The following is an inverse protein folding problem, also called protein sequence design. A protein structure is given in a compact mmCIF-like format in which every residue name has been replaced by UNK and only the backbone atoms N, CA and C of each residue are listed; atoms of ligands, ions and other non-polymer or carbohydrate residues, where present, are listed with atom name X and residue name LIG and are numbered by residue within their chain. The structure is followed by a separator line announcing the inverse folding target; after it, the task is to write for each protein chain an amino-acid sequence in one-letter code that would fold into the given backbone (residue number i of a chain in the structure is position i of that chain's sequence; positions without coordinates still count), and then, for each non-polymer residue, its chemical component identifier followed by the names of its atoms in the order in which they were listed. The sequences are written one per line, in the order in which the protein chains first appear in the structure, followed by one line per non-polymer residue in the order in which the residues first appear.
data_IF_807891050344
#
_entry.id   IF_807891050344
#
_cell.length_a   1.000
_cell.length_b   1.000
_cell.length_c   1.000
_cell.angle_alpha   90.00
_cell.angle_beta   90.00
_cell.angle_gamma   90.00
#
_symmetry.space_group_name_H-M   'P 1'
#
loop_
_entity.id
_entity.type
_entity.pdbx_description
1 polymer ?
#
# COMPACT_ATOMS: atom_id res chain seq x y z
N UNK A 1 -3.73 -7.67 7.02
CA UNK A 1 -5.06 -7.47 8.45
C UNK A 1 -6.24 -8.14 7.81
N UNK A 2 -7.12 -9.02 8.94
CA UNK A 2 -8.53 -9.42 8.78
C UNK A 2 -9.20 -8.71 9.46
N UNK A 3 -10.15 -8.56 9.43
CA UNK A 3 -11.61 -7.69 9.98
C UNK A 3 -12.61 -9.00 10.44
N UNK A 4 -13.22 -8.95 11.50
CA UNK A 4 -14.30 -10.22 11.84
C UNK A 4 -15.50 -9.61 12.80
N UNK A 5 -15.99 -10.06 12.68
CA UNK A 5 -17.23 -9.80 13.52
C UNK A 5 -17.74 -11.14 14.43
N UNK A 6 -17.43 -11.24 15.67
CA UNK A 6 -18.15 -12.06 16.87
C UNK A 6 -19.07 -12.02 17.31
N UNK A 7 -20.41 -12.80 16.51
CA UNK A 7 -21.30 -13.34 16.55
C UNK A 7 -21.42 -13.27 18.41
N UNK A 8 -21.35 -13.20 19.06
CA UNK A 8 -21.39 -13.69 20.78
C UNK A 8 -21.94 -12.44 21.60
N UNK A 9 -23.33 -13.26 22.45
CA UNK A 9 -23.87 -12.12 23.26
C UNK A 9 -23.28 -11.93 24.27
N UNK A 10 -22.06 -12.43 24.57
CA UNK A 10 -21.41 -12.01 25.57
C UNK A 10 -20.31 -11.30 24.86
N UNK A 11 -19.65 -10.21 26.32
CA UNK A 11 -18.58 -9.61 25.62
C UNK A 11 -17.35 -10.41 25.57
N UNK A 12 -16.31 -9.67 24.92
CA UNK A 12 -15.03 -10.37 25.35
C UNK A 12 -14.39 -9.96 26.32
N UNK A 13 -13.82 -11.05 27.15
CA UNK A 13 -13.27 -10.21 28.37
C UNK A 13 -11.67 -9.43 27.84
N UNK A 14 -11.29 -8.40 28.82
CA UNK A 14 -10.13 -7.92 29.03
C UNK A 14 -9.45 -8.75 29.10
N UNK A 15 -7.65 -8.46 28.58
CA UNK A 15 -6.92 -9.83 29.00
C UNK A 15 -5.55 -9.86 27.80
N UNK A 16 -5.06 -10.67 28.42
CA UNK A 16 -4.29 -11.29 26.73
C UNK A 16 -5.21 -12.34 25.66
N UNK A 17 -4.83 -12.19 24.81
CA UNK A 17 -5.78 -12.70 23.57
C UNK A 17 -4.61 -13.52 22.87
N UNK A 18 -4.49 -15.30 22.60
CA UNK A 18 -3.85 -15.81 21.86
C UNK A 18 -4.14 -16.01 20.49
N UNK A 19 -3.62 -15.59 19.40
CA UNK A 19 -4.35 -15.79 18.11
C UNK A 19 -3.62 -17.17 17.77
N UNK A 20 -4.35 -18.09 16.89
CA UNK A 20 -4.22 -19.38 16.12
C UNK A 20 -4.93 -19.29 14.71
N UNK A 21 -4.10 -19.36 13.48
CA UNK A 21 -4.52 -20.08 12.20
C UNK A 21 -3.78 -21.40 12.29
N UNK A 22 -4.80 -21.84 11.57
CA UNK A 22 -4.62 -23.68 11.22
C UNK A 22 -4.03 -24.26 12.52
N UNK A 23 -4.00 -23.95 13.69
CA UNK A 23 -3.29 -24.67 14.85
C UNK A 23 -2.50 -24.00 15.07
N UNK A 24 -1.89 -23.35 14.46
CA UNK A 24 -0.46 -22.53 14.83
C UNK A 24 -0.35 -21.04 15.73
N UNK A 25 0.25 -21.18 16.45
CA UNK A 25 0.31 -19.52 17.31
C UNK A 25 0.61 -18.73 16.55
N UNK A 26 0.18 -17.64 16.28
CA UNK A 26 0.68 -16.46 15.30
C UNK A 26 1.23 -15.37 16.27
N UNK A 27 0.59 -15.50 17.47
CA UNK A 27 1.00 -14.33 18.43
C UNK A 27 -0.03 -13.98 19.33
N UNK A 28 -0.10 -13.20 20.23
CA UNK A 28 -1.01 -12.72 21.22
C UNK A 28 -0.68 -10.88 21.45
N UNK A 29 -1.72 -10.36 21.90
CA UNK A 29 -2.06 -9.41 22.57
C UNK A 29 -2.74 -8.77 23.85
N UNK A 30 -2.40 -7.95 24.27
CA UNK A 30 -3.48 -7.62 25.11
C UNK A 30 -4.83 -6.90 24.52
N UNK A 31 -5.63 -6.76 24.96
CA UNK A 31 -6.90 -6.50 24.64
C UNK A 31 -7.65 -5.94 25.59
N UNK A 32 -8.31 -4.51 25.70
CA UNK A 32 -9.79 -4.14 26.65
C UNK A 32 -11.05 -5.16 26.65
N UNK A 33 -11.83 -4.92 26.83
CA UNK A 33 -13.10 -6.07 26.91
C UNK A 33 -13.94 -5.04 25.63
N UNK A 34 -14.00 -6.32 25.04
CA UNK A 34 -15.12 -5.98 23.45
C UNK A 34 -16.65 -5.96 23.21
N UNK A 35 -16.82 -5.03 23.32
CA UNK A 35 -18.83 -5.33 22.94
C UNK A 35 -19.44 -6.41 22.08
N UNK A 36 -20.70 -7.21 22.68
CA UNK A 36 -20.92 -8.03 21.82
C UNK A 36 -21.09 -7.13 19.96
N UNK A 37 -20.70 -8.19 19.39
CA UNK A 37 -21.12 -7.75 17.83
C UNK A 37 -20.46 -6.48 17.02
N UNK A 38 -18.81 -6.12 18.11
CA UNK A 38 -18.17 -4.99 17.40
C UNK A 38 -17.17 -5.77 15.96
N UNK A 39 -16.85 -4.58 15.44
CA UNK A 39 -15.96 -5.27 13.96
C UNK A 39 -14.54 -5.08 14.89
N UNK A 40 -13.95 -5.72 14.49
CA UNK A 40 -12.30 -6.17 14.60
C UNK A 40 -11.71 -6.23 14.03
N UNK A 41 -10.75 -5.40 14.41
CA UNK A 41 -9.09 -5.41 13.45
C UNK A 41 -7.87 -6.77 13.76
N UNK A 42 -7.96 -7.86 13.14
CA UNK A 42 -6.81 -8.27 13.81
C UNK A 42 -5.27 -8.33 12.78
N UNK A 43 -4.03 -8.15 13.19
CA UNK A 43 -2.83 -8.84 12.31
C UNK A 43 -2.44 -10.00 12.72
N UNK A 44 -2.74 -10.97 11.47
CA UNK A 44 -1.81 -12.41 11.84
C UNK A 44 -0.59 -12.14 10.88
N UNK A 45 0.06 -11.00 11.02
CA UNK A 45 1.43 -10.61 10.00
C UNK A 45 1.14 -11.05 8.63
N UNK A 46 2.50 -11.52 8.23
CA UNK A 46 2.01 -11.43 6.59
C UNK A 46 1.90 -12.90 5.69
N UNK A 47 0.50 -12.69 5.15
CA UNK A 47 0.13 -13.76 4.37
C UNK A 47 1.81 -14.59 3.71
N UNK A 48 2.34 -15.58 3.68
CA UNK A 48 3.26 -16.37 2.92
C UNK A 48 2.42 -16.83 1.99
N UNK A 49 1.39 -17.05 2.03
CA UNK A 49 0.90 -17.32 0.08
C UNK A 49 0.43 -15.94 -0.59
N UNK A 50 0.76 -15.23 -0.44
CA UNK A 50 0.89 -14.06 -1.07
C UNK A 50 2.52 -13.64 -1.48
N UNK A 51 2.65 -13.78 -2.71
CA UNK A 51 4.37 -13.45 -2.98
C UNK A 51 3.59 -12.13 -3.78
N UNK A 52 5.09 -11.06 -3.35
CA UNK A 52 5.20 -9.76 -3.42
C UNK A 52 6.40 -9.54 -3.98
N UNK A 53 6.78 -8.98 -5.07
CA UNK A 53 7.93 -8.36 -5.86
C UNK A 53 7.66 -7.09 -5.66
N UNK A 54 8.82 -6.41 -5.25
CA UNK A 54 8.71 -4.69 -5.76
C UNK A 54 10.13 -4.45 -6.16
N UNK A 55 10.14 -4.30 -7.76
CA UNK A 55 11.06 -3.53 -8.16
C UNK A 55 11.27 -2.07 -8.73
N UNK A 56 11.74 -1.54 -7.93
CA UNK A 56 12.12 0.17 -8.20
C UNK A 56 13.37 0.06 -9.15
N UNK A 57 12.41 0.71 -10.04
CA UNK A 57 14.04 1.13 -11.12
C UNK A 57 15.08 2.36 -10.34
N UNK A 58 16.19 2.18 -10.72
CA UNK A 58 17.04 3.44 -10.03
C UNK A 58 16.06 5.34 -11.14
N UNK A 59 16.54 6.11 -9.87
CA UNK A 59 15.58 7.31 -10.61
C UNK A 59 16.27 7.40 -11.56
N UNK A 60 15.50 8.30 -12.60
CA UNK A 60 16.21 9.06 -13.76
C UNK A 60 16.31 10.51 -13.25
N UNK A 61 17.03 11.24 -13.37
CA UNK A 61 17.45 12.45 -12.78
C UNK A 61 17.74 13.13 -14.45
N UNK A 62 17.08 14.30 -14.87
CA UNK A 62 17.72 15.45 -16.15
C UNK A 62 17.50 16.64 -15.62
N UNK A 63 18.88 17.77 -15.61
CA UNK A 63 18.38 18.86 -15.54
C UNK A 63 18.31 19.50 -16.71
N UNK A 64 17.20 19.95 -17.00
CA UNK A 64 16.90 20.59 -18.88
C UNK A 64 16.58 22.54 -17.68
N UNK A 65 17.53 23.45 -19.37
CA UNK A 65 17.39 24.33 -19.24
C UNK A 65 18.49 25.53 -20.03
N UNK A 66 18.69 26.19 -20.71
CA UNK A 66 19.45 27.38 -20.79
C UNK A 66 18.95 28.97 -20.19
N UNK A 67 18.08 29.11 -19.73
CA UNK A 67 17.15 29.93 -18.98
C UNK A 67 16.41 29.31 -18.09
N UNK A 68 16.38 29.52 -16.84
CA UNK A 68 16.02 28.68 -16.09
C UNK A 68 16.38 27.18 -15.96
N UNK A 69 16.92 27.09 -14.70
CA UNK A 69 17.56 25.51 -14.01
C UNK A 69 16.09 25.00 -13.43
N UNK A 70 15.84 23.87 -13.97
CA UNK A 70 15.16 23.05 -13.77
C UNK A 70 15.44 21.95 -13.50
N UNK A 71 15.23 20.70 -12.67
CA UNK A 71 15.54 19.26 -12.36
C UNK A 71 14.31 18.91 -12.00
N UNK A 72 14.53 17.29 -13.57
CA UNK A 72 13.39 16.46 -13.06
C UNK A 72 14.00 15.14 -12.85
N UNK A 73 12.62 14.42 -12.36
CA UNK A 73 13.11 13.41 -11.73
C UNK A 73 11.97 12.32 -11.89
N UNK A 74 12.02 11.22 -12.29
CA UNK A 74 11.16 10.12 -12.91
C UNK A 74 12.02 9.02 -11.76
N UNK A 75 10.62 8.44 -11.15
CA UNK A 75 10.74 7.06 -10.16
C UNK A 75 9.39 6.24 -11.12
N UNK A 76 10.21 4.96 -11.91
CA UNK A 76 9.17 3.44 -11.62
C UNK A 76 9.62 2.42 -10.55
N UNK A 77 8.24 2.08 -10.02
CA UNK A 77 8.17 0.78 -9.69
C UNK A 77 7.63 -0.50 -10.23
N UNK A 78 7.89 -1.47 -10.53
CA UNK A 78 7.06 -2.82 -11.02
C UNK A 78 6.36 -3.12 -9.65
N UNK A 79 5.34 -3.61 -9.68
CA UNK A 79 4.74 -4.23 -8.39
C UNK A 79 4.44 -5.85 -8.97
N UNK A 80 4.73 -6.86 -8.70
CA UNK A 80 3.70 -8.41 -8.68
C UNK A 80 3.52 -9.10 -7.73
N UNK A 81 2.16 -9.22 -7.69
CA UNK A 81 1.18 -10.29 -6.67
C UNK A 81 1.24 -11.21 -7.07
N UNK A 82 1.48 -12.71 -6.31
CA UNK A 82 1.10 -13.72 -6.92
C UNK A 82 0.47 -14.45 -5.59
N UNK A 83 -0.50 -14.98 -5.77
CA UNK A 83 -1.44 -16.16 -5.06
C UNK A 83 -1.09 -17.36 -5.04
N UNK A 84 -0.63 -17.82 -3.91
CA UNK A 84 -0.56 -19.67 -3.80
C UNK A 84 -1.89 -19.64 -2.91
N UNK A 85 -2.78 -19.70 -2.67
CA UNK A 85 -4.12 -19.98 -1.99
C UNK A 85 -4.75 -21.02 -2.89
N UNK A 86 -5.62 -21.58 -2.57
CA UNK A 86 -6.13 -22.70 -3.37
C UNK A 86 -7.74 -22.24 -3.44
N UNK A 87 -7.89 -20.85 -2.72
CA UNK A 87 -9.33 -19.90 -3.51
C UNK A 87 -8.66 -18.68 -3.35
N UNK A 88 -9.59 -17.95 -4.34
CA UNK A 88 -10.03 -16.54 -4.59
C UNK A 88 -9.43 -15.79 -3.56
N UNK A 89 -8.79 -14.57 -3.82
CA UNK A 89 -8.11 -13.72 -2.53
C UNK A 89 -8.53 -12.47 -2.91
N UNK A 90 -8.86 -11.44 -2.01
CA UNK A 90 -8.80 -9.91 -2.07
C UNK A 90 -8.00 -9.71 -1.58
N UNK A 91 -7.15 -9.19 -2.57
CA UNK A 91 -5.48 -7.94 -2.37
C UNK A 91 -5.83 -6.55 -2.83
N UNK A 92 -5.12 -6.00 -1.74
CA UNK A 92 -5.18 -4.14 -2.12
C UNK A 92 -3.84 -4.14 -2.38
N UNK A 93 -2.80 -3.27 -3.07
CA UNK A 93 -1.79 -2.90 -3.26
C UNK A 93 -1.55 -1.24 -2.83
N UNK A 94 -1.33 -0.44 -2.13
CA UNK A 94 -0.94 0.40 -1.88
C UNK A 94 0.27 1.07 -2.13
N UNK A 95 0.22 2.18 -2.88
CA UNK A 95 1.25 3.35 -3.23
C UNK A 95 0.56 4.73 -2.92
N UNK A 96 2.23 5.37 -2.81
CA UNK A 96 1.95 6.89 -2.42
C UNK A 96 2.65 7.21 -3.50
N UNK A 97 1.95 8.41 -3.57
CA UNK A 97 1.58 9.74 -5.21
C UNK A 97 2.51 10.66 -4.18
N UNK A 98 3.87 11.61 -4.14
CA UNK A 98 3.62 12.54 -3.31
C UNK A 98 3.10 13.71 -3.97
N UNK A 99 2.74 14.83 -2.31
CA UNK A 99 1.74 15.71 -2.59
C UNK A 99 2.85 16.89 -2.86
N UNK A 100 2.97 17.81 -3.73
CA UNK A 100 3.55 19.09 -3.92
C UNK A 100 3.04 19.87 -2.67
N UNK A 101 3.82 20.31 -1.54
CA UNK A 101 3.54 21.30 -0.91
C UNK A 101 3.81 23.12 -0.94
N UNK A 102 5.38 22.84 -1.97
CA UNK A 102 5.40 24.22 -2.29
C UNK A 102 5.38 24.38 -4.02
N UNK A 103 4.45 25.24 -4.67
CA UNK A 103 3.88 25.78 -6.04
C UNK A 103 4.95 25.75 -7.15
N UNK A 104 6.01 25.41 -6.40
CA UNK A 104 7.28 25.42 -7.16
C UNK A 104 7.57 24.22 -7.91
N UNK A 105 7.10 23.16 -7.25
CA UNK A 105 7.12 22.19 -7.20
C UNK A 105 6.03 21.48 -8.00
N UNK A 106 6.30 20.14 -8.94
CA UNK A 106 5.01 19.30 -9.94
C UNK A 106 5.24 17.90 -10.00
N UNK A 107 4.25 17.43 -9.27
CA UNK A 107 3.99 15.96 -9.32
C UNK A 107 2.99 15.45 -10.02
N UNK A 108 3.42 14.55 -11.06
CA UNK A 108 2.77 14.04 -12.26
C UNK A 108 3.19 12.25 -12.30
N UNK A 109 1.29 11.71 -12.29
CA UNK A 109 1.90 10.61 -12.08
C UNK A 109 2.38 9.98 -13.81
N UNK A 110 2.88 9.12 -14.12
CA UNK A 110 3.54 8.54 -15.62
C UNK A 110 2.44 7.78 -16.21
N UNK A 111 2.16 7.94 -17.53
CA UNK A 111 0.55 7.28 -18.51
C UNK A 111 0.71 6.02 -18.80
N UNK A 112 2.05 5.56 -18.06
CA UNK A 112 2.38 3.80 -17.70
C UNK A 112 1.90 3.16 -16.53
N UNK A 113 1.39 4.66 -15.91
CA UNK A 113 0.86 3.71 -14.27
C UNK A 113 -0.14 3.16 -14.38
N UNK A 114 -0.53 1.65 -13.92
CA UNK A 114 -1.89 1.14 -13.80
C UNK A 114 -2.74 2.19 -13.31
N UNK A 115 -3.69 2.52 -13.89
CA UNK A 115 -4.90 3.12 -13.19
C UNK A 115 -5.20 2.55 -12.03
N UNK A 116 -5.16 3.39 -10.55
CA UNK A 116 -5.96 2.97 -9.43
C UNK A 116 -7.65 2.82 -8.87
N UNK A 117 -8.08 2.08 -8.54
CA UNK A 117 -9.06 1.76 -8.17
C UNK A 117 -9.36 3.01 -7.19
N UNK A 118 -8.95 3.58 -6.44
CA UNK A 118 -8.84 4.92 -5.55
C UNK A 118 -7.57 5.47 -5.49
N UNK A 119 -7.91 6.88 -5.45
CA UNK A 119 -6.74 7.66 -5.34
C UNK A 119 -6.99 8.05 -4.17
N UNK A 120 -7.18 7.91 -3.05
CA UNK A 120 -7.52 8.53 -1.50
C UNK A 120 -7.93 7.59 -0.89
N UNK A 121 -7.09 6.14 -1.00
CA UNK A 121 -7.10 5.79 0.17
C UNK A 121 -7.70 5.52 1.87
N UNK A 122 -8.14 5.17 2.51
CA UNK A 122 -8.86 5.71 3.73
C UNK A 122 -9.00 7.25 4.14
N UNK A 123 -9.39 7.92 2.73
CA UNK A 123 -9.61 8.91 2.94
C UNK A 123 -8.42 9.92 2.49
N UNK A 124 -7.02 9.63 2.61
CA UNK A 124 -6.04 10.51 2.29
C UNK A 124 -5.35 10.44 0.86
N UNK A 125 -5.58 11.72 0.40
CA UNK A 125 -5.14 11.86 -0.20
C UNK A 125 -3.30 11.63 -0.95
N UNK A 126 -3.13 11.40 -2.29
CA UNK A 126 -2.03 11.14 -2.67
C UNK A 126 -1.76 9.28 -2.30
N UNK A 127 -2.65 8.84 -1.68
CA UNK A 127 -2.20 7.17 -1.68
C UNK A 127 -3.29 6.31 -2.25
N UNK A 128 -2.74 6.01 -3.27
CA UNK A 128 -3.77 5.21 -4.06
C UNK A 128 -3.52 3.58 -3.95
N UNK A 129 -4.92 2.77 -4.43
CA UNK A 129 -4.70 1.56 -4.02
C UNK A 129 -5.29 0.69 -5.31
N UNK A 130 -5.13 -0.26 -5.36
CA UNK A 130 -5.17 -1.27 -6.60
C UNK A 130 -5.77 -2.42 -5.61
N UNK A 131 -7.27 -2.35 -5.76
CA UNK A 131 -8.04 -3.22 -5.05
C UNK A 131 -8.11 -4.54 -6.28
N UNK A 132 -7.97 -5.95 -6.28
CA UNK A 132 -7.90 -7.14 -7.03
C UNK A 132 -8.74 -8.27 -6.49
N UNK A 133 -9.22 -9.44 -7.35
CA UNK A 133 -9.61 -10.46 -6.66
C UNK A 133 -8.40 -11.39 -6.86
N UNK A 134 -7.50 -11.88 -5.91
CA UNK A 134 -6.00 -12.69 -7.24
C UNK A 134 -6.66 -14.03 -7.10
N UNK A 135 -6.98 -14.62 -8.23
CA UNK A 135 -7.17 -16.20 -8.34
C UNK A 135 -6.29 -17.18 -8.02
N UNK A 136 -6.67 -18.39 -7.60
CA UNK A 136 -5.35 -19.46 -7.32
C UNK A 136 -4.42 -19.67 -8.51
N UNK A 137 -3.27 -19.36 -8.27
CA UNK A 137 -1.46 -19.32 -8.75
C UNK A 137 -1.87 -18.18 -9.68
N UNK A 138 -2.45 -17.11 -9.88
CA UNK A 138 -2.51 -16.15 -10.31
C UNK A 138 -1.26 -15.06 -10.00
N UNK A 139 -0.67 -14.49 -11.17
CA UNK A 139 0.00 -13.32 -10.82
C UNK A 139 -0.87 -12.16 -10.97
N UNK A 140 -0.45 -10.91 -10.83
CA UNK A 140 -0.81 -9.43 -10.98
C UNK A 140 0.64 -8.91 -11.06
N UNK A 141 0.43 -7.47 -12.10
CA UNK A 141 1.62 -6.44 -12.36
C UNK A 141 1.05 -5.21 -12.85
N UNK A 142 1.36 -4.58 -11.48
CA UNK A 142 1.18 -3.27 -11.42
C UNK A 142 2.51 -2.56 -11.98
N UNK A 143 2.16 -1.14 -12.50
CA UNK A 143 3.35 -0.04 -13.24
C UNK A 143 3.08 1.08 -12.26
N UNK A 144 4.14 1.74 -11.47
CA UNK A 144 4.19 2.35 -10.59
C UNK A 144 4.84 3.91 -10.82
N UNK A 145 4.70 5.05 -11.54
CA UNK A 145 5.64 5.43 -11.30
C UNK A 145 5.21 7.00 -11.15
N UNK A 146 5.60 7.89 -10.80
CA UNK A 146 5.73 9.64 -11.38
C UNK A 146 7.34 10.53 -11.75
N UNK A 147 6.66 11.32 -11.85
CA UNK A 147 7.59 12.36 -12.35
C UNK A 147 7.90 13.42 -11.25
N UNK A 148 8.76 14.21 -10.63
CA UNK A 148 9.06 15.58 -10.01
C UNK A 148 9.58 16.04 -10.72
N UNK A 149 9.11 17.56 -10.83
CA UNK A 149 9.66 18.81 -11.65
C UNK A 149 10.14 19.73 -10.45
N UNK A 150 11.41 20.28 -10.24
CA UNK A 150 11.70 21.87 -9.07
C UNK A 150 12.50 22.54 -9.96
N UNK A 151 12.90 23.50 -8.71
CA UNK A 151 13.96 24.63 -9.87
C UNK A 151 15.39 23.86 -9.16
N UNK A 152 16.57 23.95 -9.93
CA UNK A 152 17.68 23.32 -9.84
C UNK A 152 18.33 24.03 -8.67
N UNK A 153 18.32 25.45 -8.33
CA UNK A 153 18.72 25.85 -7.29
C UNK A 153 18.35 25.64 -5.52
N UNK A 154 17.36 24.69 -5.68
CA UNK A 154 16.50 23.97 -4.36
C UNK A 154 17.15 22.69 -3.88
N UNK A 155 16.55 22.55 -2.66
CA UNK A 155 16.91 21.26 -2.64
C UNK A 155 15.88 20.66 -2.19
N UNK A 156 15.51 19.06 -2.83
CA UNK A 156 13.89 18.38 -2.56
C UNK A 156 14.29 17.79 -1.35
N UNK A 157 13.04 17.75 -0.51
CA UNK A 157 13.21 17.11 0.64
C UNK A 157 11.79 16.50 0.96
N UNK A 158 11.57 15.37 1.85
CA UNK A 158 10.24 14.30 1.59
C UNK A 158 10.16 13.05 1.36
N UNK A 159 11.42 12.53 0.23
CA UNK A 159 10.92 11.55 -0.23
C UNK A 159 10.94 10.43 -0.14
#
# INVERSE_FOLDING_TARGET
TGTFVLNNPLPLPAGRWDFFVNGAQLGSAFRQAQAPSEKMSLGFGADRRIQVTVDQKPDQREENGVIGKSTQMVRRTLVEVQSQHKEPVAVTVIMNLPIAEDSEISVESLADTTPPTTKQFDGIDGVWAWSNQIKPGQKITLNFGFRLRWPSDKTLSGL
#
